data_IF_205232910430
#
_entry.id   IF_205232910430
#
_cell.length_a   1.000
_cell.length_b   1.000
_cell.length_c   1.000
_cell.angle_alpha   90.00
_cell.angle_beta   90.00
_cell.angle_gamma   90.00
#
_symmetry.space_group_name_H-M   'P 1'
#
loop_
_entity.id
_entity.type
_entity.pdbx_description
1 polymer ?
#
# COMPACT_ATOMS: atom_id res chain seq x y z
N UNK A 1 -19.59 6.70 10.01
CA UNK A 1 -19.15 5.54 9.98
C UNK A 1 -18.62 5.68 7.99
N UNK A 2 -16.33 5.27 8.81
CA UNK A 2 -15.55 6.19 7.88
C UNK A 2 -15.70 4.74 6.97
N UNK A 3 -16.11 4.67 5.60
CA UNK A 3 -15.94 3.78 4.67
C UNK A 3 -14.53 3.69 3.74
N UNK A 4 -13.89 2.54 4.69
CA UNK A 4 -12.30 2.34 3.90
C UNK A 4 -12.71 2.40 2.36
N UNK A 5 -13.05 2.80 1.95
CA UNK A 5 -12.77 3.27 0.26
C UNK A 5 -11.24 3.09 -0.69
N UNK A 6 -11.06 1.50 -1.69
CA UNK A 6 -9.99 1.38 -2.22
C UNK A 6 -10.10 2.40 -3.42
N UNK A 7 -9.14 2.82 -3.93
CA UNK A 7 -8.80 3.26 -5.45
C UNK A 7 -7.59 2.59 -5.87
N UNK A 8 -8.17 1.97 -6.57
CA UNK A 8 -7.71 0.78 -8.06
C UNK A 8 -7.12 2.17 -9.32
N UNK A 9 -5.71 2.03 -9.30
CA UNK A 9 -5.11 3.03 -10.30
C UNK A 9 -4.18 2.04 -11.13
N UNK A 10 -4.90 1.78 -12.86
CA UNK A 10 -3.85 1.45 -14.01
C UNK A 10 -2.90 2.25 -14.26
N UNK A 11 -1.67 1.52 -14.17
CA UNK A 11 -0.17 1.55 -14.35
C UNK A 11 0.14 1.80 -15.71
N UNK A 12 0.22 2.47 -16.87
CA UNK A 12 0.29 2.05 -17.85
C UNK A 12 1.84 1.49 -18.07
N UNK A 13 2.53 1.00 -18.75
CA UNK A 13 3.82 -0.25 -18.75
C UNK A 13 4.75 0.63 -20.29
N UNK A 14 4.53 1.46 -20.45
CA UNK A 14 4.54 2.27 -21.51
C UNK A 14 6.22 3.41 -20.96
N UNK A 15 6.90 3.10 -20.64
CA UNK A 15 7.95 3.88 -20.41
C UNK A 15 9.28 3.15 -20.84
N UNK A 16 9.62 3.18 -22.27
CA UNK A 16 10.63 3.02 -22.77
C UNK A 16 12.23 3.57 -21.91
N UNK A 17 12.48 3.01 -21.02
CA UNK A 17 13.89 3.22 -20.72
C UNK A 17 14.78 2.39 -21.31
N UNK A 18 15.59 3.61 -22.22
CA UNK A 18 16.97 2.51 -23.31
C UNK A 18 17.61 1.94 -22.24
N UNK A 19 18.06 1.07 -21.45
CA UNK A 19 19.39 0.36 -21.06
C UNK A 19 20.27 -0.41 -22.18
N UNK A 20 21.66 0.15 -22.48
CA UNK A 20 22.15 -0.57 -23.14
C UNK A 20 22.68 -1.85 -22.44
N UNK A 21 22.63 -2.74 -22.80
CA UNK A 21 23.09 -4.19 -23.28
C UNK A 21 24.71 -4.48 -22.64
N UNK A 22 24.34 -4.77 -21.70
CA UNK A 22 25.92 -6.14 -21.08
C UNK A 22 24.86 -7.69 -20.87
N UNK A 23 25.37 -8.39 -21.60
CA UNK A 23 24.81 -9.83 -21.93
C UNK A 23 25.36 -10.67 -20.70
N UNK A 24 24.32 -10.86 -19.61
CA UNK A 24 24.32 -11.77 -18.68
C UNK A 24 23.23 -12.70 -18.82
N UNK A 25 23.56 -14.21 -19.45
CA UNK A 25 22.57 -15.30 -19.76
C UNK A 25 22.21 -15.65 -18.64
N UNK A 26 20.91 -14.92 -17.95
CA UNK A 26 19.95 -15.99 -16.92
C UNK A 26 18.87 -16.31 -17.51
N UNK A 27 18.83 -17.78 -16.88
CA UNK A 27 17.37 -18.17 -17.53
C UNK A 27 16.04 -17.85 -17.30
N UNK A 28 15.41 -17.84 -18.19
CA UNK A 28 13.95 -16.74 -17.42
C UNK A 28 13.00 -17.95 -17.48
N UNK A 29 12.83 -17.78 -15.99
CA UNK A 29 11.71 -17.92 -15.14
C UNK A 29 11.35 -16.95 -14.46
N UNK A 30 10.44 -15.63 -14.68
CA UNK A 30 10.02 -14.67 -13.81
C UNK A 30 9.37 -15.18 -12.56
N UNK A 31 10.09 -15.33 -11.59
CA UNK A 31 9.59 -15.79 -10.17
C UNK A 31 8.31 -14.31 -10.04
N UNK A 32 7.26 -15.11 -10.11
CA UNK A 32 5.83 -13.78 -9.10
C UNK A 32 6.51 -12.97 -8.22
N UNK A 33 7.43 -13.18 -7.12
CA UNK A 33 8.18 -12.28 -6.15
C UNK A 33 8.62 -11.09 -7.28
N UNK A 34 9.17 -11.11 -7.80
CA UNK A 34 9.97 -9.79 -8.58
C UNK A 34 9.46 -8.86 -8.58
N UNK A 35 8.49 -8.52 -8.71
CA UNK A 35 7.91 -7.21 -9.50
C UNK A 35 6.93 -6.68 -7.85
N UNK A 36 6.89 -7.65 -6.53
CA UNK A 36 6.42 -6.84 -5.02
C UNK A 36 7.52 -6.80 -5.28
N UNK A 37 8.83 -7.42 -4.94
CA UNK A 37 9.97 -7.28 -4.45
C UNK A 37 10.56 -5.40 -5.14
N UNK A 38 10.68 -5.16 -6.36
CA UNK A 38 10.97 -3.88 -7.07
C UNK A 38 9.89 -2.73 -6.44
N UNK A 39 8.93 -3.04 -6.14
CA UNK A 39 7.97 -2.04 -5.77
C UNK A 39 8.32 -1.53 -4.22
N UNK A 40 8.82 -2.64 -3.65
CA UNK A 40 9.33 -2.28 -2.58
C UNK A 40 10.68 -1.53 -1.94
N UNK A 41 11.16 -2.01 -3.24
CA UNK A 41 12.74 -1.71 -2.91
C UNK A 41 12.30 0.34 -3.40
N UNK A 42 11.80 0.39 -4.33
CA UNK A 42 11.27 1.89 -5.06
C UNK A 42 10.86 2.40 -4.12
N UNK A 43 10.45 2.19 -3.17
CA UNK A 43 8.95 3.02 -2.55
C UNK A 43 9.61 2.77 -0.90
N UNK A 44 10.33 1.94 -0.17
CA UNK A 44 10.82 1.72 1.20
C UNK A 44 11.50 2.68 1.70
N UNK A 45 12.17 4.14 1.12
CA UNK A 45 12.50 5.55 1.21
C UNK A 45 11.74 6.47 1.53
N UNK A 46 11.70 7.35 2.22
CA UNK A 46 10.69 8.07 2.76
C UNK A 46 10.69 9.62 1.38
N UNK A 47 12.16 9.70 0.48
CA UNK A 47 11.72 10.44 -0.61
C UNK A 47 10.64 9.87 -1.49
N UNK A 48 11.19 8.83 -2.30
CA UNK A 48 10.50 8.12 -3.11
C UNK A 48 9.12 7.76 -2.85
N UNK A 49 8.67 7.68 -1.33
CA UNK A 49 7.08 6.93 -0.60
C UNK A 49 6.60 8.66 -0.96
N UNK A 50 7.10 9.65 -0.79
CA UNK A 50 6.61 10.99 -0.72
C UNK A 50 6.59 11.44 -2.25
N UNK A 51 7.53 11.28 -3.00
CA UNK A 51 7.13 11.62 -4.28
C UNK A 51 5.74 10.39 -5.09
N UNK A 52 5.79 9.35 -4.56
CA UNK A 52 4.40 8.56 -5.17
C UNK A 52 3.89 9.35 -4.41
N UNK A 53 3.64 9.34 -3.45
CA UNK A 53 2.27 9.97 -2.32
C UNK A 53 1.55 11.31 -3.19
N UNK A 54 2.80 12.57 -3.51
CA UNK A 54 2.57 13.51 -4.13
C UNK A 54 1.73 13.10 -5.42
N UNK A 55 2.29 12.41 -6.16
CA UNK A 55 1.67 12.10 -7.45
C UNK A 55 0.46 11.20 -7.90
N UNK A 56 -0.09 10.77 -6.40
CA UNK A 56 -1.25 10.07 -6.78
C UNK A 56 -2.34 10.67 -6.17
N UNK A 57 -1.90 12.18 -5.59
CA UNK A 57 -2.78 13.04 -4.40
C UNK A 57 -2.49 14.48 -5.22
N UNK A 58 -2.30 14.49 -6.24
CA UNK A 58 -1.68 15.82 -7.13
C UNK A 58 -1.57 16.62 -5.62
N UNK A 59 -0.45 16.41 -4.70
CA UNK A 59 -0.17 17.63 -4.13
C UNK A 59 2.06 17.73 -4.17
N UNK A 60 2.12 18.58 -3.22
CA UNK A 60 3.62 18.85 -3.56
C UNK A 60 4.42 19.18 -2.45
N UNK A 61 4.01 18.18 -1.31
CA UNK A 61 5.18 17.78 -0.08
C UNK A 61 6.48 18.06 -0.72
N UNK A 62 7.77 18.97 -0.33
CA UNK A 62 9.12 18.80 -0.18
C UNK A 62 9.53 18.12 1.13
N UNK A 63 9.13 17.96 1.78
CA UNK A 63 9.80 17.49 3.02
C UNK A 63 9.57 16.13 3.48
N UNK A 64 10.54 15.28 2.81
CA UNK A 64 10.28 13.49 3.47
C UNK A 64 10.37 13.18 4.70
N UNK A 65 11.12 14.37 5.81
CA UNK A 65 11.26 13.85 7.11
C UNK A 65 10.12 13.73 7.87
N UNK A 66 8.53 14.50 7.13
CA UNK A 66 7.37 14.18 7.88
C UNK A 66 6.79 13.18 7.24
N UNK A 67 7.68 12.44 6.39
CA UNK A 67 7.27 10.98 5.97
C UNK A 67 7.73 9.73 7.44
N UNK A 68 6.89 8.95 7.39
CA UNK A 68 7.66 7.82 8.49
C UNK A 68 6.76 6.30 7.87
N UNK A 69 8.08 6.02 7.71
CA UNK A 69 8.35 4.56 7.06
C UNK A 69 7.18 3.36 8.01
N UNK A 70 6.30 2.65 7.73
CA UNK A 70 5.87 1.71 8.67
C UNK A 70 5.53 0.45 8.10
N UNK A 71 6.49 -0.01 6.91
CA UNK A 71 6.35 -1.14 5.92
C UNK A 71 6.46 -2.59 7.07
N UNK A 72 5.59 -3.64 6.84
CA UNK A 72 5.36 -4.47 7.59
C UNK A 72 6.41 -5.96 7.21
N UNK A 73 7.90 -5.58 8.16
CA UNK A 73 8.70 -6.73 6.97
C UNK A 73 8.55 -8.72 7.19
N UNK A 74 7.53 -9.28 8.24
CA UNK A 74 7.15 -9.87 8.18
C UNK A 74 6.14 -9.89 9.10
N UNK A 75 4.80 -9.94 9.09
CA UNK A 75 3.66 -10.18 10.30
C UNK A 75 3.81 -10.72 11.21
N UNK A 76 4.00 -10.04 12.75
CA UNK A 76 3.91 -11.67 13.69
C UNK A 76 2.83 -12.32 14.42
N UNK A 77 1.97 -12.16 13.91
CA UNK A 77 1.10 -12.78 14.14
C UNK A 77 -0.06 -13.01 12.81
N UNK A 78 0.03 -12.30 11.84
CA UNK A 78 -0.86 -13.63 10.75
C UNK A 78 0.24 -13.05 9.71
N UNK A 79 1.08 -13.75 9.34
CA UNK A 79 1.95 -13.65 8.44
C UNK A 79 1.49 -12.53 6.92
N UNK A 80 0.74 -11.86 6.97
CA UNK A 80 0.84 -10.75 6.12
C UNK A 80 1.93 -9.83 6.16
N UNK A 81 2.06 -9.68 5.00
CA UNK A 81 3.17 -8.26 4.31
C UNK A 81 2.24 -7.43 3.48
N UNK A 82 2.39 -6.56 3.92
CA UNK A 82 2.09 -5.30 2.83
C UNK A 82 3.41 -4.87 2.03
N UNK A 83 2.72 -3.92 1.42
CA UNK A 83 4.04 -3.52 -0.03
C UNK A 83 5.27 -2.35 0.66
N UNK A 84 4.31 -1.80 0.86
CA UNK A 84 4.80 -0.37 1.51
C UNK A 84 3.42 0.41 2.10
N UNK A 85 3.89 0.92 3.77
CA UNK A 85 3.00 1.54 4.89
C UNK A 85 3.92 2.82 5.04
N UNK A 86 3.48 3.96 4.86
CA UNK A 86 4.19 4.83 5.80
C UNK A 86 2.72 5.99 6.12
N UNK A 87 3.41 6.76 7.22
CA UNK A 87 2.39 8.07 7.70
C UNK A 87 2.94 9.56 7.18
N UNK A 88 2.30 9.88 6.62
CA UNK A 88 2.70 11.53 6.36
C UNK A 88 0.70 12.40 6.74
N UNK A 89 0.85 13.09 6.91
CA UNK A 89 -0.26 14.40 7.54
C UNK A 89 -1.00 13.64 8.09
N UNK A 90 -0.92 13.15 9.59
CA UNK A 90 -1.80 12.16 10.18
C UNK A 90 -2.72 11.25 9.35
N UNK A 91 -2.10 10.80 8.22
CA UNK A 91 -2.69 9.75 7.37
C UNK A 91 -1.74 8.11 6.78
N UNK A 92 -2.44 7.52 7.76
CA UNK A 92 -1.42 6.00 7.38
C UNK A 92 -1.75 5.54 5.66
N UNK A 93 -0.69 5.44 5.05
CA UNK A 93 -1.23 4.99 3.95
C UNK A 93 -0.59 3.67 3.78
N UNK A 94 -1.19 2.78 3.16
CA UNK A 94 -1.01 1.55 2.23
C UNK A 94 -1.09 1.75 0.89
N UNK A 95 -0.03 1.15 0.10
CA UNK A 95 0.88 1.20 -0.70
C UNK A 95 0.67 0.05 -1.39
N UNK A 96 0.11 -0.70 -2.65
CA UNK A 96 0.60 -1.97 -2.86
C UNK A 96 0.04 -2.33 -4.03
N UNK A 97 1.10 -3.17 -4.82
CA UNK A 97 1.48 -3.58 -6.50
C UNK A 97 0.65 -4.64 -6.40
N UNK A 98 -0.40 -4.96 -7.52
CA UNK A 98 -1.40 -6.17 -8.11
C UNK A 98 -0.93 -6.47 -9.70
N UNK A 99 -0.58 -7.60 -10.01
CA UNK A 99 -0.74 -7.93 -11.27
C UNK A 99 -1.87 -8.49 -11.78
N UNK A 100 -3.24 -8.74 -10.79
CA UNK A 100 -4.11 -9.02 -11.24
C UNK A 100 -5.41 -8.33 -10.67
N UNK A 101 -6.35 -8.41 -11.07
CA UNK A 101 -7.35 -8.04 -10.09
C UNK A 101 -7.90 -8.47 -9.10
N UNK A 102 -8.07 -8.35 -7.60
CA UNK A 102 -8.25 -9.10 -6.73
C UNK A 102 -9.83 -8.55 -5.96
N UNK A 103 -10.59 -9.05 -6.10
CA UNK A 103 -11.86 -8.64 -5.37
C UNK A 103 -11.77 -8.34 -3.89
N UNK A 104 -10.75 -9.13 -2.98
CA UNK A 104 -10.44 -8.94 -1.85
C UNK A 104 -9.28 -8.19 -1.36
N UNK A 105 -9.25 -7.24 -1.81
CA UNK A 105 -8.00 -5.86 -1.59
C UNK A 105 -8.79 -5.46 -0.35
N UNK A 106 -10.35 -5.04 -0.18
CA UNK A 106 -10.51 -4.21 1.16
C UNK A 106 -10.51 -4.78 2.25
N UNK A 107 -10.66 -6.39 2.15
CA UNK A 107 -10.36 -7.33 3.29
C UNK A 107 -9.16 -7.68 3.78
N UNK A 108 -8.10 -7.62 2.59
CA UNK A 108 -6.90 -7.42 3.29
C UNK A 108 -6.27 -6.25 3.69
N UNK A 109 -6.72 -5.36 3.08
CA UNK A 109 -6.65 -3.92 4.02
C UNK A 109 -6.79 -3.72 5.49
N UNK A 110 -7.80 -4.12 5.56
CA UNK A 110 -8.78 -4.47 6.69
C UNK A 110 -7.47 -5.09 7.69
N UNK A 111 -7.05 -6.11 7.46
CA UNK A 111 -6.17 -6.75 8.12
C UNK A 111 -4.89 -6.38 8.34
N UNK A 112 -4.30 -5.50 7.70
CA UNK A 112 -3.05 -4.52 7.01
C UNK A 112 -3.05 -3.58 8.47
N UNK A 113 -4.26 -3.00 8.16
CA UNK A 113 -4.23 -1.46 8.96
C UNK A 113 -4.76 -1.97 10.27
N UNK A 114 -5.17 -3.39 10.83
CA UNK A 114 -5.28 -3.92 12.19
C UNK A 114 -4.09 -4.03 12.42
N UNK A 115 -3.23 -4.78 11.86
CA UNK A 115 -1.59 -4.95 12.13
C UNK A 115 -1.13 -3.34 12.59
N UNK A 116 -0.89 -2.60 11.64
CA UNK A 116 -0.74 -1.44 11.64
C UNK A 116 -0.70 -0.42 12.91
N UNK A 117 -2.04 -0.31 13.20
CA UNK A 117 -2.50 0.15 14.38
C UNK A 117 -2.17 -0.69 15.72
N UNK A 118 -2.60 -1.97 15.74
CA UNK A 118 -2.06 -2.20 16.94
C UNK A 118 -0.65 -2.44 17.26
N UNK A 119 0.35 -1.97 16.04
CA UNK A 119 1.73 -1.53 16.79
C UNK A 119 1.75 0.24 16.93
N UNK A 120 1.14 0.55 16.62
CA UNK A 120 1.18 1.71 16.39
C UNK A 120 0.63 2.42 18.34
N UNK A 121 -0.35 1.38 18.49
CA UNK A 121 -0.86 1.80 19.74
C UNK A 121 0.06 1.25 21.24
N UNK A 122 0.92 0.03 20.70
CA UNK A 122 1.89 -0.87 21.99
C UNK A 122 3.24 0.10 21.48
N UNK A 123 3.42 0.69 20.52
CA UNK A 123 4.55 2.06 20.23
C UNK A 123 4.57 3.24 21.16
N UNK A 124 3.09 3.97 20.89
CA UNK A 124 2.82 4.54 21.80
C UNK A 124 2.21 4.59 23.30
N UNK A 125 2.13 3.15 23.79
CA UNK A 125 1.61 2.81 24.74
C UNK A 125 0.17 3.58 25.05
N UNK A 126 -0.55 3.15 24.03
CA UNK A 126 -2.13 3.79 24.46
C UNK A 126 -2.71 2.89 25.07
N UNK A 127 -3.95 3.21 25.94
CA UNK A 127 -4.45 2.44 26.67
C UNK A 127 -5.93 2.13 26.06
N UNK A 128 -6.27 1.36 25.35
CA UNK A 128 -7.54 0.93 25.09
C UNK A 128 -8.64 0.75 26.04
N UNK A 129 -8.16 -0.24 26.99
CA UNK A 129 -9.53 -0.03 28.16
C UNK A 129 -9.30 1.31 29.10
N UNK A 130 -8.90 2.34 28.58
CA UNK A 130 -9.29 3.60 29.33
C UNK A 130 -10.67 4.28 28.63
N UNK A 131 -10.59 5.50 29.55
CA UNK A 131 -12.12 6.40 29.37
C UNK A 131 -11.74 7.01 28.12
N UNK A 132 -10.43 7.85 28.24
CA UNK A 132 -9.99 8.56 26.53
C UNK A 132 -10.10 8.13 25.46
N UNK A 133 -11.07 8.96 24.81
CA UNK A 133 -11.20 8.40 23.46
C UNK A 133 -9.35 8.80 22.69
N UNK A 134 -9.16 7.64 22.01
CA UNK A 134 -8.12 7.45 20.98
C UNK A 134 -8.36 7.88 20.02
N UNK A 135 -7.34 8.77 19.21
CA UNK A 135 -6.88 9.11 18.22
C UNK A 135 -5.94 8.49 17.31
N UNK A 136 -6.41 8.02 16.15
CA UNK A 136 -5.83 7.27 15.39
C UNK A 136 -5.43 7.81 13.82
N UNK A 137 -4.74 7.31 13.14
CA UNK A 137 -3.71 8.30 11.89
C UNK A 137 -5.10 7.80 10.72
N UNK A 138 -6.00 8.97 9.82
CA UNK A 138 -6.83 8.50 8.81
C UNK A 138 -6.30 7.31 7.84
N UNK A 139 -6.96 5.96 7.87
CA UNK A 139 -6.41 4.86 7.21
C UNK A 139 -6.68 5.12 5.43
N UNK A 140 -5.47 5.13 4.74
CA UNK A 140 -5.68 5.04 3.37
C UNK A 140 -5.26 3.98 2.25
N UNK A 141 -5.72 3.65 1.52
CA UNK A 141 -5.69 1.99 1.41
C UNK A 141 -5.45 1.98 -0.54
N UNK A 142 -3.99 2.37 -1.34
CA UNK A 142 -4.28 2.12 -2.45
C UNK A 142 -3.16 1.61 -3.22
N UNK A 143 -4.34 0.59 -4.08
CA UNK A 143 -3.89 -0.70 -5.11
C UNK A 143 -3.31 -0.46 -6.40
N UNK A 144 -1.86 -0.31 -6.94
CA UNK A 144 -1.88 -0.18 -8.25
C UNK A 144 -1.41 -1.37 -9.33
N UNK A 145 -2.77 -1.25 -10.10
CA UNK A 145 -2.97 -2.65 -10.91
C UNK A 145 -2.66 -2.51 -12.14
N UNK A 146 -1.26 -3.75 -12.33
CA UNK A 146 -0.81 -3.31 -13.85
C UNK A 146 -1.34 -4.89 -14.39
N UNK A 147 -2.96 -5.22 -13.90
CA UNK A 147 -3.36 -6.18 -14.74
C UNK A 147 -3.73 -5.80 -16.34
N UNK A 148 -3.34 -6.71 -17.47
CA UNK A 148 -3.95 -6.37 -18.76
C UNK A 148 -5.01 -6.41 -19.40
N UNK A 149 -5.90 -7.15 -18.23
CA UNK A 149 -7.23 -6.90 -18.51
C UNK A 149 -8.23 -5.90 -17.64
N UNK A 150 -7.50 -4.89 -17.10
CA UNK A 150 -8.45 -4.12 -16.44
C UNK A 150 -8.73 -3.27 -17.62
N UNK A 151 -10.00 -2.91 -17.61
CA UNK A 151 -10.90 -2.22 -18.38
C UNK A 151 -10.84 -0.63 -17.78
N UNK A 152 -11.18 -0.38 -16.74
CA UNK A 152 -11.01 1.11 -16.22
C UNK A 152 -10.00 1.55 -15.60
N UNK A 153 -9.42 2.78 -15.54
CA UNK A 153 -8.28 3.53 -14.81
C UNK A 153 -8.38 3.36 -13.43
N UNK A 154 -9.74 3.95 -12.86
CA UNK A 154 -9.85 3.55 -11.53
C UNK A 154 -11.04 2.99 -11.18
N UNK A 155 -10.84 1.74 -10.17
CA UNK A 155 -11.97 1.29 -9.54
C UNK A 155 -11.89 1.78 -8.32
N UNK A 156 -13.09 1.56 -7.18
CA UNK A 156 -13.38 1.39 -5.52
C UNK A 156 -14.13 0.45 -5.48
N UNK A 157 -12.86 -0.86 -5.07
CA UNK A 157 -13.45 -1.51 -4.11
C UNK A 157 -14.07 -1.28 -2.77
N UNK A 158 -15.59 -1.53 -1.72
CA UNK A 158 -16.00 -1.42 -0.67
C UNK A 158 -15.69 -2.51 -0.06
N UNK A 159 -15.13 -2.23 1.01
CA UNK A 159 -15.01 -3.43 2.65
C UNK A 159 -16.64 -4.07 2.61
N UNK A 160 -17.65 -2.87 2.87
CA UNK A 160 -19.09 -3.14 2.88
C UNK A 160 -19.47 -4.36 1.77
N UNK A 161 -19.16 -4.52 0.52
CA UNK A 161 -19.21 -5.98 -0.35
C UNK A 161 -19.42 -6.75 0.18
N UNK A 162 -18.27 -6.86 1.15
CA UNK A 162 -17.82 -8.76 1.55
C UNK A 162 -18.67 -9.11 2.89
N UNK A 163 -19.86 -8.23 2.97
CA UNK A 163 -20.47 -8.30 4.12
C UNK A 163 -22.01 -9.04 3.54
N UNK A 164 -22.13 -10.32 4.00
CA UNK A 164 -23.16 -10.88 3.17
C UNK A 164 -24.75 -10.45 4.20
N UNK A 165 -25.25 -9.30 3.61
CA UNK A 165 -27.29 -9.00 4.65
C UNK A 165 -27.66 -10.20 4.05
N UNK A 166 -28.47 -10.82 5.10
CA UNK A 166 -29.20 -11.51 4.65
C UNK A 166 -30.67 -11.15 5.01
#
# INVERSE_FOLDING_TARGET
>A
MAMLGLNYVRTNSDSNILCEEESYYVSPRPVRKFKDTIFNLLFNKPEEALQLFNALNGTDYKDASALRIMTLEAGLYLGYKNDVAFMVADRLNLYEHQSTENANMPLRGLLYFTEEYQRLIDEQKMNLYGEKLLFLPLPRYIVLCNAADMKEEKKVLRLSDAYRIK
#
